data_IF_881159247783
#
_entry.id   IF_881159247783
#
_cell.length_a   1.000
_cell.length_b   1.000
_cell.length_c   1.000
_cell.angle_alpha   90.00
_cell.angle_beta   90.00
_cell.angle_gamma   90.00
#
_symmetry.space_group_name_H-M   'P 1'
#
loop_
_entity.id
_entity.type
_entity.pdbx_description
1 polymer ?
#
# COMPACT_ATOMS: atom_id res chain seq x y z
N UNK A 1 -15.60 -17.54 -26.08
CA UNK A 1 -16.66 -17.64 -25.17
C UNK A 1 -16.34 -18.26 -23.91
N UNK A 2 -14.98 -18.58 -23.29
CA UNK A 2 -14.78 -19.28 -22.33
C UNK A 2 -13.99 -18.44 -20.84
N UNK A 3 -14.96 -17.60 -20.28
CA UNK A 3 -14.51 -16.75 -19.18
C UNK A 3 -15.35 -17.12 -18.41
N UNK A 4 -15.74 -18.09 -18.05
CA UNK A 4 -16.31 -18.73 -16.77
C UNK A 4 -16.18 -19.75 -16.11
N UNK A 5 -15.09 -20.26 -16.60
CA UNK A 5 -14.42 -21.33 -15.48
C UNK A 5 -13.46 -20.94 -14.36
N UNK A 6 -12.49 -19.98 -14.99
CA UNK A 6 -11.37 -19.70 -13.33
C UNK A 6 -12.06 -18.83 -12.26
N UNK A 7 -12.86 -18.11 -12.60
CA UNK A 7 -13.36 -17.03 -11.56
C UNK A 7 -14.28 -18.69 -10.82
N UNK A 8 -14.93 -19.17 -11.17
CA UNK A 8 -16.16 -19.83 -10.60
C UNK A 8 -15.28 -20.73 -9.35
N UNK A 9 -14.51 -21.72 -10.67
CA UNK A 9 -13.77 -22.64 -9.85
C UNK A 9 -12.99 -21.93 -8.40
N UNK A 10 -12.60 -20.55 -8.54
CA UNK A 10 -11.89 -20.19 -7.24
C UNK A 10 -12.85 -19.52 -6.41
N UNK A 11 -13.91 -19.07 -6.81
CA UNK A 11 -15.12 -19.17 -5.66
C UNK A 11 -15.58 -20.76 -4.85
N UNK A 12 -15.91 -21.47 -5.61
CA UNK A 12 -15.86 -22.89 -5.24
C UNK A 12 -14.61 -23.24 -4.17
N UNK A 13 -13.43 -22.85 -4.42
CA UNK A 13 -11.98 -23.17 -3.65
C UNK A 13 -12.32 -22.26 -2.22
N UNK A 14 -12.67 -21.35 -2.60
CA UNK A 14 -12.77 -20.40 -1.44
C UNK A 14 -13.81 -20.63 -0.45
N UNK A 15 -14.67 -21.48 -1.03
CA UNK A 15 -16.03 -21.79 -0.33
C UNK A 15 -15.74 -23.10 0.65
N UNK A 16 -15.20 -23.78 0.04
CA UNK A 16 -14.88 -25.29 0.42
C UNK A 16 -13.83 -24.89 1.88
N UNK A 17 -12.98 -24.02 2.08
CA UNK A 17 -12.57 -23.87 3.30
C UNK A 17 -13.07 -22.83 4.05
N UNK A 18 -14.17 -22.39 4.09
CA UNK A 18 -15.57 -21.57 5.13
C UNK A 18 -16.51 -22.25 5.29
N UNK A 19 -16.42 -23.97 4.92
CA UNK A 19 -17.84 -24.91 5.35
C UNK A 19 -17.69 -25.36 6.86
N UNK A 20 -18.71 -24.93 7.24
CA UNK A 20 -19.98 -24.66 6.74
C UNK A 20 -20.29 -23.35 6.60
N UNK A 21 -21.38 -23.15 6.20
CA UNK A 21 -21.49 -21.73 6.00
C UNK A 21 -22.28 -20.92 6.91
N UNK A 22 -22.57 -21.36 8.10
CA UNK A 22 -23.06 -20.41 9.05
C UNK A 22 -21.79 -19.58 10.02
N UNK A 23 -20.54 -19.88 9.43
CA UNK A 23 -19.37 -19.12 9.43
C UNK A 23 -19.13 -17.95 8.35
N UNK A 24 -20.00 -17.67 7.50
CA UNK A 24 -19.76 -17.14 6.58
C UNK A 24 -20.34 -15.54 6.95
N UNK A 25 -20.99 -15.42 8.01
CA UNK A 25 -21.51 -14.06 8.40
C UNK A 25 -20.18 -13.17 9.14
N UNK A 26 -19.18 -14.15 9.26
CA UNK A 26 -17.83 -13.56 9.70
C UNK A 26 -16.81 -14.01 8.92
N UNK A 27 -16.50 -14.17 7.61
CA UNK A 27 -15.81 -14.43 6.63
C UNK A 27 -14.72 -13.09 6.85
N UNK A 28 -14.41 -11.72 7.21
CA UNK A 28 -13.68 -11.42 7.44
C UNK A 28 -12.85 -11.53 8.39
N UNK A 29 -11.47 -11.78 8.51
CA UNK A 29 -10.73 -12.41 9.60
C UNK A 29 -9.27 -11.37 9.38
N UNK A 30 -9.60 -9.85 9.73
CA UNK A 30 -8.07 -9.66 9.60
C UNK A 30 -7.14 -10.15 10.23
N UNK A 31 -6.77 -11.10 11.18
CA UNK A 31 -5.54 -11.35 11.79
C UNK A 31 -4.94 -12.66 10.72
N UNK A 32 -5.71 -12.92 9.79
CA UNK A 32 -5.55 -13.78 8.73
C UNK A 32 -4.89 -13.44 7.41
N UNK A 33 -5.30 -11.80 7.57
CA UNK A 33 -4.89 -11.12 6.44
C UNK A 33 -3.63 -10.73 6.25
N UNK A 34 -3.25 -11.13 4.73
CA UNK A 34 -3.25 -11.34 3.56
C UNK A 34 -3.23 -12.89 3.86
N UNK A 35 -4.30 -13.40 3.26
CA UNK A 35 -4.80 -14.63 2.67
C UNK A 35 -3.31 -15.31 2.40
N UNK A 36 -3.05 -17.10 2.24
CA UNK A 36 -2.22 -17.39 1.48
C UNK A 36 -2.38 -17.29 0.02
N UNK A 37 -3.80 -17.21 -0.10
CA UNK A 37 -4.45 -16.84 -2.20
C UNK A 37 -3.61 -15.91 -2.52
N UNK A 38 -4.79 -14.79 -1.25
CA UNK A 38 -4.17 -13.12 -1.96
C UNK A 38 -2.62 -13.08 -1.84
N UNK A 39 -1.71 -13.55 -1.25
CA UNK A 39 -0.47 -13.73 -1.76
C UNK A 39 0.23 -13.91 -2.19
N UNK A 40 -0.13 -15.38 -3.20
CA UNK A 40 0.41 -15.68 -4.30
C UNK A 40 -0.52 -14.61 -5.74
N UNK A 41 -1.58 -14.09 -5.36
CA UNK A 41 -1.99 -13.06 -6.19
C UNK A 41 -1.55 -11.94 -6.42
N UNK A 42 -1.22 -11.31 -5.14
CA UNK A 42 -0.49 -10.19 -4.63
C UNK A 42 1.08 -9.93 -5.25
N UNK A 43 1.48 -10.79 -5.23
CA UNK A 43 2.94 -11.62 -5.91
C UNK A 43 2.89 -11.44 -7.48
N UNK A 44 1.87 -11.81 -8.28
CA UNK A 44 1.38 -12.37 -9.90
C UNK A 44 1.25 -10.70 -10.00
N UNK A 45 0.43 -10.19 -9.24
CA UNK A 45 0.27 -8.48 -9.79
C UNK A 45 1.56 -7.46 -9.24
N UNK A 46 2.22 -7.76 -8.94
CA UNK A 46 3.32 -7.08 -8.61
C UNK A 46 4.31 -7.27 -9.82
N UNK A 47 4.44 -8.51 -9.99
CA UNK A 47 5.49 -8.97 -11.36
C UNK A 47 4.77 -8.65 -12.55
N UNK A 48 3.15 -8.68 -12.67
CA UNK A 48 2.53 -8.16 -13.92
C UNK A 48 2.92 -6.69 -13.94
N UNK A 49 2.57 -5.91 -12.51
CA UNK A 49 2.85 -4.11 -12.92
C UNK A 49 4.65 -4.10 -13.17
N UNK A 50 5.55 -4.68 -12.80
CA UNK A 50 7.14 -4.41 -13.29
C UNK A 50 6.97 -4.99 -14.73
N UNK A 51 6.60 -6.43 -14.89
CA UNK A 51 6.65 -6.34 -16.52
C UNK A 51 6.30 -5.15 -17.30
N UNK A 52 5.37 -4.04 -17.25
CA UNK A 52 4.83 -3.13 -18.13
C UNK A 52 6.09 -2.19 -18.16
N UNK A 53 6.99 -2.50 -17.51
CA UNK A 53 8.21 -0.87 -17.58
C UNK A 53 9.70 -1.29 -17.98
N UNK A 54 10.06 -0.79 -18.69
CA UNK A 54 11.71 -1.04 -19.29
C UNK A 54 12.42 -0.53 -18.17
N UNK A 55 12.94 -1.52 -17.44
CA UNK A 55 13.64 -1.94 -16.02
C UNK A 55 13.03 -2.29 -14.47
N UNK A 56 13.54 -1.89 -13.79
CA UNK A 56 12.65 -1.92 -12.61
C UNK A 56 12.68 -0.36 -11.76
N UNK A 57 11.40 0.21 -11.27
CA UNK A 57 11.61 1.72 -11.17
C UNK A 57 11.99 1.51 -9.82
N UNK A 58 12.89 3.17 -9.38
CA UNK A 58 13.23 2.69 -7.73
C UNK A 58 12.45 3.12 -6.67
N UNK A 59 11.38 4.08 -7.44
CA UNK A 59 10.44 4.57 -5.70
C UNK A 59 8.70 4.44 -7.11
N UNK A 60 7.36 4.09 -6.37
CA UNK A 60 6.68 3.53 -6.56
C UNK A 60 5.82 3.97 -5.46
N UNK A 61 4.45 5.10 -5.88
CA UNK A 61 3.22 5.63 -5.23
C UNK A 61 2.01 4.36 -5.28
N UNK A 62 1.68 3.73 -4.16
CA UNK A 62 0.53 3.17 -4.28
C UNK A 62 -0.28 3.12 -3.14
N UNK A 63 -1.58 3.56 -3.89
CA UNK A 63 -2.79 3.88 -2.89
C UNK A 63 -3.83 2.14 -2.26
N UNK A 64 -4.08 2.38 -1.16
CA UNK A 64 -4.83 1.12 -0.69
C UNK A 64 -5.61 1.31 0.16
N UNK A 65 -6.94 0.87 -0.96
CA UNK A 65 -8.01 0.91 -0.11
C UNK A 65 -9.01 -0.39 0.27
N UNK A 66 -9.73 -0.10 1.98
CA UNK A 66 -10.30 -0.82 2.83
C UNK A 66 -10.93 -1.59 2.41
N UNK A 67 -11.89 -1.16 1.37
CA UNK A 67 -13.01 -2.08 0.77
C UNK A 67 -12.26 -2.88 -0.10
N UNK A 68 -11.27 -2.58 -1.29
CA UNK A 68 -10.78 -3.45 -1.83
C UNK A 68 -10.02 -4.44 -1.25
N UNK A 69 -9.26 -4.00 -0.26
CA UNK A 69 -8.35 -5.07 0.17
C UNK A 69 -9.15 -6.66 1.12
N UNK A 70 -10.72 -6.31 1.81
CA UNK A 70 -11.42 -6.44 2.50
C UNK A 70 -12.28 -7.89 1.29
N UNK A 71 -12.46 -6.83 0.10
CA UNK A 71 -12.73 -8.11 -0.90
C UNK A 71 -11.94 -9.25 -1.11
N UNK A 72 -10.69 -8.75 -1.30
CA UNK A 72 -9.51 -9.58 -1.75
C UNK A 72 -8.84 -10.06 -1.17
N UNK A 73 -9.23 -10.39 0.11
CA UNK A 73 -8.38 -10.92 1.13
C UNK A 73 -7.28 -10.54 1.30
N UNK A 74 -6.65 -9.31 1.40
CA UNK A 74 -5.46 -8.51 1.15
C UNK A 74 -4.79 -8.74 -0.09
N UNK A 75 -4.86 -8.65 -1.06
CA UNK A 75 -4.00 -8.99 -2.14
C UNK A 75 -3.24 -7.64 -2.59
N UNK A 76 -3.84 -6.60 -2.43
CA UNK A 76 -3.30 -5.58 -2.79
C UNK A 76 -1.95 -5.23 -1.58
N UNK A 77 -2.65 -5.61 -0.32
CA UNK A 77 -1.37 -5.61 0.64
C UNK A 77 -0.15 -6.67 -0.03
N UNK A 78 -0.10 -7.19 -0.39
CA UNK A 78 0.74 -8.71 -0.65
C UNK A 78 1.21 -8.30 -1.99
N UNK A 79 0.76 -7.53 -2.28
CA UNK A 79 1.47 -6.84 -3.89
C UNK A 79 2.27 -5.81 -3.34
N UNK A 80 2.09 -4.75 -2.36
CA UNK A 80 2.81 -3.96 -1.51
C UNK A 80 4.21 -4.40 -1.38
N UNK A 81 3.25 -5.49 -0.58
CA UNK A 81 4.86 -6.17 0.34
C UNK A 81 5.73 -7.06 -0.56
N UNK A 82 5.36 -7.69 -1.95
CA UNK A 82 6.26 -8.37 -2.85
C UNK A 82 6.99 -7.04 -3.32
N UNK A 83 6.95 -5.84 -3.98
CA UNK A 83 7.45 -4.84 -4.40
C UNK A 83 8.58 -4.39 -3.48
N UNK A 84 8.17 -4.06 -2.39
CA UNK A 84 8.99 -3.88 -1.28
C UNK A 84 10.12 -5.31 -1.48
N UNK A 85 9.70 -6.41 -1.55
CA UNK A 85 10.82 -7.34 -1.30
C UNK A 85 10.31 -8.37 0.33
N UNK A 86 9.13 -8.29 0.53
CA UNK A 86 8.99 -8.65 1.84
C UNK A 86 7.97 -9.80 1.81
N UNK A 87 7.15 -10.32 2.63
CA UNK A 87 6.22 -11.53 2.98
C UNK A 87 5.70 -10.64 4.26
N UNK A 88 4.70 -11.52 4.39
CA UNK A 88 3.82 -11.37 5.51
C UNK A 88 4.13 -12.35 6.55
N UNK A 89 4.81 -12.13 7.73
CA UNK A 89 4.75 -12.97 9.19
C UNK A 89 3.83 -13.71 9.45
N UNK A 90 3.16 -14.90 9.76
CA UNK A 90 2.14 -15.75 10.77
C UNK A 90 3.18 -16.49 12.16
N UNK A 91 1.92 -16.07 13.01
CA UNK A 91 2.21 -17.66 14.25
C UNK A 91 1.88 -18.55 13.92
N UNK A 92 2.39 -19.94 15.00
CA UNK A 92 1.92 -20.80 15.08
C UNK A 92 0.02 -21.25 15.23
N UNK A 93 -0.19 -19.92 15.19
CA UNK A 93 -1.85 -20.33 15.03
C UNK A 93 -2.65 -19.66 13.92
N UNK A 94 -1.52 -18.95 13.08
CA UNK A 94 -1.70 -18.15 11.40
C UNK A 94 -2.46 -17.16 11.78
N UNK A 95 -2.28 -16.19 12.39
CA UNK A 95 -2.42 -14.95 13.00
C UNK A 95 -1.19 -14.22 12.44
N UNK A 96 -1.18 -13.31 11.73
CA UNK A 96 -0.56 -12.01 11.46
C UNK A 96 0.45 -11.09 12.74
N UNK A 97 1.59 -11.57 12.45
CA UNK A 97 2.35 -11.06 13.61
C UNK A 97 3.61 -9.87 12.75
N UNK A 98 3.67 -10.01 11.60
CA UNK A 98 4.60 -9.10 11.31
C UNK A 98 5.04 -9.03 9.62
N UNK A 99 6.11 -8.67 9.26
CA UNK A 99 6.49 -8.90 7.79
C UNK A 99 8.21 -9.69 7.90
N UNK A 100 8.19 -10.22 7.28
CA UNK A 100 9.83 -10.18 7.17
C UNK A 100 10.25 -9.96 5.49
N UNK A 101 11.57 -9.90 5.36
CA UNK A 101 12.00 -8.87 4.07
C UNK A 101 12.62 -11.36 3.65
N UNK A 102 12.52 -10.66 2.48
CA UNK A 102 12.55 -12.02 0.99
C UNK A 102 14.06 -11.33 1.10
N UNK A 103 15.33 -12.52 1.35
CA UNK A 103 16.82 -12.15 0.78
C UNK A 103 16.86 -11.93 -0.87
N UNK A 104 17.67 -10.62 -1.24
CA UNK A 104 17.80 -10.61 -2.28
C UNK A 104 18.25 -11.30 -3.62
N UNK A 105 18.95 -12.28 -3.46
CA UNK A 105 19.04 -13.36 -3.88
C UNK A 105 18.16 -14.22 -4.64
N UNK A 106 17.00 -14.48 -3.15
CA UNK A 106 15.76 -15.89 -4.31
C UNK A 106 14.84 -13.97 -4.66
N UNK A 107 15.09 -12.99 -4.09
CA UNK A 107 13.80 -11.72 -5.15
C UNK A 107 14.43 -11.19 -6.29
N UNK A 108 15.36 -11.61 -6.71
CA UNK A 108 16.26 -12.03 -8.06
C UNK A 108 15.96 -10.19 -8.61
N UNK A 109 15.92 -8.97 -7.73
CA UNK A 109 15.30 -7.83 -7.90
C UNK A 109 16.11 -6.79 -7.06
N UNK A 110 16.33 -5.48 -7.42
CA UNK A 110 16.55 -4.44 -6.10
C UNK A 110 15.13 -4.52 -5.19
N UNK A 111 14.96 -3.83 -4.26
CA UNK A 111 13.99 -3.50 -3.44
C UNK A 111 13.56 -1.90 -4.08
N UNK A 112 12.55 -2.21 -3.72
CA UNK A 112 11.92 -0.81 -4.65
C UNK A 112 10.82 -0.36 -3.39
N UNK A 113 10.90 1.29 -3.34
CA UNK A 113 10.90 2.02 -2.65
C UNK A 113 9.50 2.72 -3.08
N UNK A 114 8.27 2.35 -1.79
CA UNK A 114 7.02 1.81 -2.14
C UNK A 114 6.56 2.66 -0.93
N UNK A 115 6.30 4.11 -1.27
CA UNK A 115 5.41 4.97 -0.92
C UNK A 115 3.69 4.49 -0.82
N UNK A 116 3.21 4.49 0.51
CA UNK A 116 1.89 3.32 0.23
C UNK A 116 0.99 4.69 0.97
N UNK A 117 -0.49 5.07 0.48
CA UNK A 117 -1.35 6.18 0.72
C UNK A 117 -2.67 4.92 1.06
N UNK A 118 -2.67 5.03 2.60
CA UNK A 118 -3.94 4.36 3.05
C UNK A 118 -5.23 5.24 3.14
N UNK A 119 -6.28 4.62 2.53
CA UNK A 119 -7.86 4.85 2.62
C UNK A 119 -8.32 5.10 3.92
N UNK A 120 -9.06 5.94 4.49
CA UNK A 120 -9.48 6.14 5.86
C UNK A 120 -10.19 4.41 6.16
N UNK A 121 -10.83 4.28 5.76
CA UNK A 121 -11.56 2.67 6.01
C UNK A 121 -10.50 1.53 5.86
N UNK A 122 -9.12 1.95 5.16
CA UNK A 122 -8.38 0.78 5.57
C UNK A 122 -7.55 0.88 6.92
N UNK A 123 -7.07 2.47 7.64
CA UNK A 123 -6.32 3.01 8.42
C UNK A 123 -7.68 2.21 9.90
N UNK A 124 -8.62 1.96 9.71
CA UNK A 124 -9.48 2.12 11.06
C UNK A 124 -9.49 0.46 10.55
N UNK A 125 -10.00 -0.19 9.96
CA UNK A 125 -9.90 -1.95 9.90
C UNK A 125 -9.38 -2.10 9.91
N UNK A 126 -8.12 -2.26 9.40
CA UNK A 126 -6.85 -2.79 9.01
C UNK A 126 -5.19 -2.52 9.87
N UNK A 127 -5.68 -2.62 11.13
CA UNK A 127 -4.47 -1.44 11.99
C UNK A 127 -3.26 -2.72 12.07
N UNK A 128 -3.93 -4.00 12.00
CA UNK A 128 -2.43 -5.13 12.19
C UNK A 128 -1.64 -4.77 10.55
N UNK A 129 -2.45 -4.69 9.53
CA UNK A 129 -1.48 -4.48 8.18
C UNK A 129 -1.02 -3.01 7.95
N UNK A 130 -1.57 -2.21 8.29
CA UNK A 130 -0.71 -0.93 8.54
C UNK A 130 0.12 -1.38 9.35
N UNK A 131 0.66 -1.72 10.22
CA UNK A 131 1.87 -1.89 11.30
C UNK A 131 2.48 -2.68 10.50
N UNK A 132 2.19 -3.99 10.00
CA UNK A 132 2.93 -5.08 8.97
C UNK A 132 3.71 -4.41 7.49
N UNK A 133 2.72 -3.28 7.41
CA UNK A 133 3.31 -2.38 5.89
C UNK A 133 4.59 -1.89 6.54
N UNK A 134 4.43 -1.15 7.92
CA UNK A 134 5.07 -0.16 8.12
C UNK A 134 6.77 -0.97 8.76
N UNK A 135 6.36 -2.50 9.38
CA UNK A 135 7.18 -2.76 9.31
C UNK A 135 7.82 -3.38 8.49
N UNK A 136 7.84 -3.90 7.58
CA UNK A 136 8.19 -4.48 6.24
C UNK A 136 9.40 -2.92 5.66
N UNK A 137 8.60 -2.15 5.51
CA UNK A 137 9.47 -0.78 4.95
C UNK A 137 10.50 -0.47 5.90
N UNK A 138 10.21 -0.22 7.29
CA UNK A 138 11.32 -0.10 8.61
C UNK A 138 12.95 -1.12 8.29
N UNK A 139 12.03 -2.17 7.87
CA UNK A 139 13.43 -3.69 7.84
C UNK A 139 13.94 -3.26 6.85
N UNK A 140 13.43 -3.08 5.45
CA UNK A 140 13.86 -3.00 4.12
C UNK A 140 15.19 -1.69 4.33
N UNK A 141 14.53 -1.07 4.99
CA UNK A 141 15.67 0.60 5.21
C UNK A 141 16.71 0.24 6.47
N UNK A 142 16.63 -0.77 7.11
CA UNK A 142 17.29 -0.98 7.98
C UNK A 142 18.75 -1.86 7.45
N UNK A 143 17.85 -3.06 6.53
CA UNK A 143 19.11 -3.78 5.88
C UNK A 143 20.40 -3.46 5.95
N UNK A 144 21.17 -4.73 6.19
CA UNK A 144 22.60 -4.08 5.65
C UNK A 144 23.07 -4.13 4.18
N UNK A 145 22.50 -3.70 3.61
CA UNK A 145 22.33 -3.82 1.85
C UNK A 145 23.05 -3.14 1.48
N UNK A 146 23.17 -3.10 -0.01
CA UNK A 146 24.02 -2.02 -0.90
C UNK A 146 22.72 -1.22 -1.29
N UNK A 147 22.96 0.57 -0.86
CA UNK A 147 21.82 1.39 -1.35
C UNK A 147 21.74 1.20 -3.10
N UNK A 148 22.58 0.82 -4.13
CA UNK A 148 22.62 0.82 -5.11
C UNK A 148 21.20 -0.65 -5.73
N UNK A 149 21.03 -1.87 -4.82
CA UNK A 149 20.06 -2.72 -4.67
C UNK A 149 18.99 -2.33 -3.66
N UNK A 150 18.65 -1.45 -2.81
CA UNK A 150 17.89 -1.20 -1.54
C UNK A 150 17.34 -0.02 -2.00
N UNK A 151 16.69 0.50 -2.66
CA UNK A 151 15.98 1.92 -3.32
C UNK A 151 15.56 2.41 -1.84
N UNK A 152 14.80 1.68 -0.94
CA UNK A 152 13.78 2.22 0.16
C UNK A 152 15.63 2.80 1.32
N UNK A 153 16.42 1.94 1.26
CA UNK A 153 17.26 2.22 2.07
C UNK A 153 17.87 3.42 1.63
N UNK A 154 18.39 3.09 0.81
CA UNK A 154 18.85 4.49 -0.27
C UNK A 154 18.16 6.34 -0.07
N UNK A 155 16.94 6.17 0.00
CA UNK A 155 16.52 7.48 -0.19
C UNK A 155 16.26 7.49 1.42
N UNK A 156 15.62 6.84 2.88
CA UNK A 156 16.18 6.80 4.29
C UNK A 156 17.27 7.54 4.01
N UNK A 157 18.31 7.05 3.73
CA UNK A 157 19.53 7.55 3.83
C UNK A 157 19.90 8.76 3.36
N UNK A 158 19.56 9.18 2.53
CA UNK A 158 19.08 10.20 1.88
C UNK A 158 18.62 11.44 3.00
N UNK A 159 17.81 11.32 3.11
CA UNK A 159 16.62 11.93 4.06
C UNK A 159 16.88 12.41 5.07
N UNK A 160 17.83 11.04 6.12
CA UNK A 160 18.35 11.32 7.18
C UNK A 160 19.55 12.15 7.06
N UNK A 161 20.54 12.01 6.12
CA UNK A 161 21.56 13.14 5.55
C UNK A 161 21.34 14.57 5.26
N UNK A 162 20.10 14.83 4.82
CA UNK A 162 19.26 16.50 4.31
C UNK A 162 18.80 16.73 5.70
N UNK A 163 18.14 15.81 6.49
CA UNK A 163 17.70 16.20 7.71
C UNK A 163 17.84 16.67 9.35
N UNK A 164 18.48 15.61 9.53
CA UNK A 164 19.36 14.89 10.91
C UNK A 164 18.08 14.35 11.55
N UNK A 165 17.09 13.53 10.85
CA UNK A 165 16.39 12.91 11.67
C UNK A 165 16.52 11.27 11.84
N UNK A 166 16.22 10.77 12.61
CA UNK A 166 16.55 9.21 12.88
C UNK A 166 16.58 8.31 11.48
N UNK A 167 16.68 7.23 11.59
CA UNK A 167 16.36 6.48 10.64
C UNK A 167 14.77 5.34 10.27
N UNK A 168 14.59 5.22 11.47
CA UNK A 168 13.27 5.03 11.87
C UNK A 168 12.12 5.76 11.49
N UNK A 169 12.04 7.02 11.48
CA UNK A 169 11.18 8.32 10.71
C UNK A 169 11.57 8.55 9.52
N UNK A 170 12.61 8.40 9.06
CA UNK A 170 13.10 8.70 7.52
C UNK A 170 12.61 7.68 6.64
N UNK A 171 12.53 6.01 7.39
CA UNK A 171 11.99 5.07 6.80
C UNK A 171 10.23 4.94 6.72
N UNK A 172 9.87 6.06 7.15
CA UNK A 172 8.40 6.06 7.39
C UNK A 172 7.71 5.68 5.86
N UNK A 173 6.91 4.66 5.32
CA UNK A 173 6.11 4.92 3.65
C UNK A 173 5.16 4.77 3.84
N UNK A 174 4.03 4.50 5.34
CA UNK A 174 3.03 4.31 5.29
C UNK A 174 2.50 5.85 5.66
N UNK A 175 1.19 6.22 4.89
CA UNK A 175 0.99 7.39 4.79
C UNK A 175 -0.94 7.34 5.04
N UNK A 176 -1.38 7.92 5.74
CA UNK A 176 -3.14 8.26 5.67
C UNK A 176 -3.70 9.45 6.02
N UNK A 177 -4.94 9.96 6.63
CA UNK A 177 -5.48 10.97 6.78
C UNK A 177 -4.99 10.77 8.40
N UNK A 178 -5.27 11.90 9.39
CA UNK A 178 -5.26 11.48 10.94
C UNK A 178 -6.30 10.90 11.14
N UNK A 179 -6.87 10.52 12.73
CA UNK A 179 -7.73 9.57 12.68
C UNK A 179 -9.29 10.27 12.76
N UNK A 180 -10.30 9.84 12.27
CA UNK A 180 -11.73 9.87 11.94
C UNK A 180 -11.57 11.12 10.88
N UNK A 181 -10.73 11.53 9.94
CA UNK A 181 -10.41 11.82 8.84
C UNK A 181 -10.51 11.02 7.45
N UNK A 182 -11.36 11.49 6.60
CA UNK A 182 -11.34 10.46 5.08
C UNK A 182 -11.71 11.49 4.33
N UNK A 183 -11.17 10.78 3.16
CA UNK A 183 -10.65 11.80 1.86
C UNK A 183 -9.59 12.59 1.61
N UNK A 184 -8.87 13.11 0.46
CA UNK A 184 -8.09 13.94 0.27
C UNK A 184 -8.53 15.13 0.28
N UNK A 185 -9.54 15.07 -0.28
CA UNK A 185 -10.72 16.42 -0.69
C UNK A 185 -9.95 17.42 -1.91
N UNK A 186 -9.02 16.80 -2.62
CA UNK A 186 -8.66 17.09 -4.14
C UNK A 186 -9.79 17.60 -5.04
N UNK A 187 -10.75 16.29 -5.24
CA UNK A 187 -11.44 16.59 -6.07
C UNK A 187 -12.38 18.22 -5.60
N UNK A 188 -13.39 18.17 -4.36
CA UNK A 188 -13.62 19.33 -3.76
C UNK A 188 -13.12 20.32 -4.14
N UNK A 189 -12.03 20.75 -4.22
CA UNK A 189 -11.27 21.66 -4.63
C UNK A 189 -11.64 21.77 -6.27
N UNK A 190 -11.57 20.92 -6.87
CA UNK A 190 -11.42 20.63 -8.30
C UNK A 190 -13.00 21.35 -8.71
N UNK A 191 -14.08 20.44 -7.68
CA UNK A 191 -15.19 20.84 -8.66
C UNK A 191 -15.88 22.06 -8.00
N UNK A 192 -15.15 23.17 -6.65
CA UNK A 192 -15.44 24.08 -6.50
C UNK A 192 -15.09 25.18 -7.32
N UNK A 193 -13.77 24.76 -8.19
CA UNK A 193 -12.92 25.55 -8.79
C UNK A 193 -12.06 26.55 -7.33
N UNK A 194 -12.36 26.36 -7.00
CA UNK A 194 -11.55 26.91 -5.28
C UNK A 194 -9.59 27.06 -5.40
N UNK A 195 -9.05 26.35 -6.70
CA UNK A 195 -7.56 26.55 -6.33
C UNK A 195 -7.05 27.77 -7.62
N UNK A 196 -5.95 28.41 -6.96
CA UNK A 196 -5.30 29.29 -8.26
C UNK A 196 -4.06 28.84 -9.25
N UNK A 197 -3.65 27.53 -8.74
CA UNK A 197 -2.95 27.20 -9.24
C UNK A 197 -3.01 25.30 -9.00
N UNK A 198 -2.26 24.62 -9.56
CA UNK A 198 -2.42 22.82 -9.43
C UNK A 198 -0.99 22.50 -8.41
N UNK A 199 -0.20 23.90 -7.75
CA UNK A 199 0.64 23.58 -6.70
C UNK A 199 -0.41 22.85 -5.20
N UNK A 200 -1.41 24.05 -5.20
CA UNK A 200 -2.48 24.16 -4.44
C UNK A 200 -3.23 22.65 -3.50
N UNK A 201 -3.57 21.71 -4.87
CA UNK A 201 -3.92 20.42 -4.96
C UNK A 201 -3.00 19.41 -4.01
N UNK A 202 -1.32 19.31 -4.72
CA UNK A 202 -0.69 19.45 -3.92
C UNK A 202 -0.70 19.36 -2.35
N UNK A 203 -0.29 20.26 -2.44
CA UNK A 203 -1.03 20.75 -0.65
C UNK A 203 -1.75 20.40 0.08
N UNK A 204 -3.03 20.47 -0.36
CA UNK A 204 -4.00 20.19 0.26
C UNK A 204 -4.48 18.55 0.41
N UNK A 205 -3.87 17.49 -0.69
CA UNK A 205 -3.50 16.27 -0.77
C UNK A 205 -2.47 15.65 0.73
N UNK A 206 -1.15 16.83 0.46
CA UNK A 206 0.04 16.27 1.67
C UNK A 206 -0.60 17.05 3.17
N UNK A 207 -1.60 18.01 3.22
CA UNK A 207 -1.87 18.14 4.23
C UNK A 207 -3.04 17.58 4.97
N UNK A 208 -3.59 16.29 4.31
CA UNK A 208 -4.54 15.61 4.43
C UNK A 208 -4.28 14.22 4.18
N UNK A 209 -3.25 14.10 3.98
CA UNK A 209 -2.23 12.07 4.32
C UNK A 209 -1.28 12.61 4.29
N UNK A 210 -0.92 13.71 4.79
CA UNK A 210 0.63 13.92 5.48
C UNK A 210 1.15 13.19 7.00
N UNK A 211 -0.26 12.23 7.45
CA UNK A 211 -0.20 11.34 8.71
C UNK A 211 0.96 10.15 8.50
N UNK A 212 2.73 9.98 8.96
CA UNK A 212 3.05 8.68 8.63
C UNK A 212 2.34 7.91 9.83
N UNK A 213 2.46 6.16 9.68
CA UNK A 213 2.40 5.63 10.30
C UNK A 213 3.92 4.63 10.67
N UNK A 214 3.78 4.51 11.62
CA UNK A 214 5.17 3.75 11.67
C UNK A 214 4.91 2.03 12.48
N UNK A 215 5.39 1.12 13.31
CA UNK A 215 5.49 0.09 13.88
C UNK A 215 4.21 0.20 14.95
N UNK A 216 4.88 1.09 15.63
CA UNK A 216 4.32 1.41 16.91
C UNK A 216 2.50 1.91 16.76
N UNK A 217 2.11 1.93 15.53
CA UNK A 217 0.78 2.77 14.88
C UNK A 217 -0.29 3.37 15.54
N UNK A 218 0.41 4.54 15.98
CA UNK A 218 0.33 5.57 15.87
C UNK A 218 0.87 6.73 15.24
N UNK A 219 -0.08 7.79 14.89
CA UNK A 219 0.12 8.70 13.68
C UNK A 219 1.00 9.17 13.98
N UNK A 220 1.99 9.91 13.22
CA UNK A 220 2.76 11.37 13.23
C UNK A 220 2.67 12.18 11.97
N UNK A 221 2.18 13.17 12.49
CA UNK A 221 2.11 14.14 11.19
C UNK A 221 3.75 14.65 11.04
N UNK A 222 4.08 14.25 9.11
CA UNK A 222 4.72 14.05 8.45
C UNK A 222 4.82 14.78 7.09
N UNK A 223 4.48 15.71 7.09
CA UNK A 223 3.75 16.10 6.02
C UNK A 223 5.35 16.20 5.04
N UNK A 224 6.53 16.79 4.97
CA UNK A 224 7.73 17.00 4.44
C UNK A 224 8.11 15.73 4.08
N UNK A 225 8.16 14.78 5.17
CA UNK A 225 8.66 13.38 4.62
C UNK A 225 7.52 12.74 3.57
N UNK A 226 6.20 13.15 3.42
CA UNK A 226 5.57 12.48 2.64
C UNK A 226 5.88 13.56 1.02
N UNK A 227 5.94 14.85 1.21
CA UNK A 227 6.28 15.22 0.01
C UNK A 227 7.35 15.07 -0.39
N UNK A 228 9.13 14.78 0.01
CA UNK A 228 10.13 14.12 -0.11
C UNK A 228 9.90 13.26 -0.74
N UNK A 229 9.52 11.98 0.17
CA UNK A 229 8.69 10.92 -0.50
C UNK A 229 8.28 10.60 -1.88
N UNK A 230 7.00 11.20 -2.46
CA UNK A 230 6.68 11.80 -3.46
C UNK A 230 7.42 12.25 -4.65
N UNK A 231 8.40 13.11 -4.25
CA UNK A 231 8.78 13.49 -5.25
C UNK A 231 10.06 12.31 -5.96
N UNK A 232 10.19 11.61 -5.39
CA UNK A 232 10.84 11.02 -5.89
C UNK A 232 10.10 9.69 -6.89
N UNK A 233 8.98 9.81 -6.91
CA UNK A 233 7.85 8.67 -7.46
C UNK A 233 8.07 8.90 -8.82
N UNK A 234 8.56 7.22 -9.13
CA UNK A 234 8.61 7.29 -10.80
C UNK A 234 7.48 6.74 -11.64
N UNK A 235 6.84 6.08 -10.34
CA UNK A 235 4.98 5.52 -11.21
C UNK A 235 3.81 5.81 -9.77
N UNK A 236 2.68 6.21 -10.16
CA UNK A 236 1.75 5.90 -9.39
C UNK A 236 0.62 5.22 -9.81
N UNK A 237 0.27 4.41 -8.98
CA UNK A 237 -0.47 3.22 -9.24
C UNK A 237 -1.65 2.39 -7.95
N UNK A 238 -2.94 1.86 -8.68
CA UNK A 238 -3.73 1.97 -7.78
C UNK A 238 -4.75 0.52 -7.78
N UNK A 239 -5.03 -0.44 -7.83
CA UNK A 239 -5.86 -1.75 -8.00
C UNK A 239 -6.91 -0.84 -7.79
N UNK A 240 -8.44 -1.47 -8.41
CA UNK A 240 -9.81 -1.13 -8.74
C UNK A 240 -10.24 -2.68 -8.76
N UNK A 241 -10.73 -3.07 -7.72
CA UNK A 241 -11.74 -4.40 -7.18
C UNK A 241 -13.18 -4.00 -7.79
N UNK A 242 -13.65 -3.28 -8.40
CA UNK A 242 -14.98 -2.79 -8.68
C UNK A 242 -15.19 -3.43 -10.51
N UNK A 243 -16.32 -4.06 -11.01
CA UNK A 243 -16.61 -4.44 -12.38
C UNK A 243 -17.81 -3.43 -12.40
N UNK A 244 -18.22 -2.41 -11.59
CA UNK A 244 -19.04 -1.48 -11.60
C UNK A 244 -18.72 0.00 -11.92
N UNK A 245 -17.16 -0.16 -12.88
CA UNK A 245 -16.96 1.33 -12.67
C UNK A 245 -17.32 2.26 -14.55
N UNK A 246 -18.00 3.03 -13.38
CA UNK A 246 -19.00 4.00 -14.53
C UNK A 246 -17.87 5.17 -14.40
N UNK A 247 -17.62 5.99 -15.64
CA UNK A 247 -17.39 7.41 -15.27
C UNK A 247 -17.88 8.05 -14.15
N UNK A 248 -19.16 8.21 -14.17
CA UNK A 248 -19.70 9.00 -12.95
C UNK A 248 -19.54 8.64 -11.70
N UNK A 249 -19.41 7.14 -11.33
CA UNK A 249 -19.64 6.62 -9.71
C UNK A 249 -17.84 6.42 -8.73
N UNK A 250 -16.74 7.06 -9.80
CA UNK A 250 -15.34 6.51 -9.30
C UNK A 250 -14.91 7.77 -8.69
N UNK A 251 -15.61 8.78 -8.18
CA UNK A 251 -14.86 9.96 -7.73
C UNK A 251 -13.62 9.72 -6.25
N UNK A 252 -13.98 8.61 -5.80
CA UNK A 252 -13.09 8.71 -4.39
C UNK A 252 -11.44 8.07 -5.10
N UNK A 253 -11.39 6.95 -6.17
CA UNK A 253 -9.99 6.76 -6.45
C UNK A 253 -9.50 7.47 -6.93
N UNK A 254 -9.84 8.52 -8.26
CA UNK A 254 -9.48 9.73 -8.21
C UNK A 254 -8.73 11.04 -7.48
N UNK A 255 -9.69 11.15 -6.44
CA UNK A 255 -9.18 11.79 -5.50
C UNK A 255 -7.57 11.89 -4.95
N UNK A 256 -7.71 10.32 -4.74
CA UNK A 256 -6.53 10.09 -4.06
C UNK A 256 -5.28 9.96 -5.05
N UNK A 257 -5.36 9.40 -6.67
CA UNK A 257 -4.10 9.11 -7.18
C UNK A 257 -3.73 10.23 -7.69
N UNK A 258 -5.17 11.52 -8.29
CA UNK A 258 -4.70 12.77 -8.87
C UNK A 258 -3.67 13.47 -7.68
N UNK A 259 -3.89 13.35 -6.32
CA UNK A 259 -3.00 14.24 -6.02
C UNK A 259 -1.54 13.74 -5.65
N UNK A 260 -1.48 12.49 -5.90
CA UNK A 260 -0.23 12.07 -6.37
C UNK A 260 0.50 11.88 -7.21
N UNK A 261 -0.03 12.37 -8.50
CA UNK A 261 0.44 12.32 -9.92
C UNK A 261 0.56 13.41 -10.54
N UNK A 262 0.59 14.72 -9.35
CA UNK A 262 1.00 16.05 -9.80
C UNK A 262 2.22 15.84 -9.45
#
# INVERSE_FOLDING_TARGET
>A
TQVGSSAASDVYKRQAEIVPTGRNIHAFDPFRMPTTFACKQGFEQAQMLLDKYDGIPKSLALVLWGSDNIKSDGTQIAQALALIGAKPRFDSFGRLCGADLIELSDLGRPRIDVVMTLSGIFRDLLPLQTRMLAEAAFKAASANENPSVNYIRANALEYVKNTGVDLETAALRVFSNAEGAYGSNVNQLVDSSSFDDEDELADAYEARKGFAYGISGKPQKNQKLLQSALSNVEIAYQNLESVELGITSVDHYFDTLGGISR
#
